data_IF_599463000017
#
_entry.id   IF_599463000017
#
_cell.length_a   1.000
_cell.length_b   1.000
_cell.length_c   1.000
_cell.angle_alpha   90.00
_cell.angle_beta   90.00
_cell.angle_gamma   90.00
#
_symmetry.space_group_name_H-M   'P 1'
#
loop_
_entity.id
_entity.type
_entity.pdbx_description
1 polymer ?
#
# COMPACT_ATOMS: atom_id res chain seq x y z
N UNK A 1 17.99 29.25 23.97
CA UNK A 1 17.64 29.15 23.16
C UNK A 1 18.00 27.96 21.99
N UNK A 2 16.60 27.06 21.60
CA UNK A 2 16.21 25.90 20.98
C UNK A 2 17.29 25.59 20.09
N UNK A 3 18.51 24.91 20.19
CA UNK A 3 18.70 24.03 18.85
C UNK A 3 17.70 23.18 18.32
N UNK A 4 16.78 24.25 17.53
CA UNK A 4 16.05 23.15 16.38
C UNK A 4 16.88 22.67 15.30
N UNK A 5 16.97 21.13 15.62
CA UNK A 5 18.08 20.05 14.84
C UNK A 5 17.00 20.39 13.88
N UNK A 6 17.63 20.46 12.68
CA UNK A 6 17.33 20.70 11.12
C UNK A 6 16.91 19.39 11.30
N UNK A 7 15.75 19.50 10.70
CA UNK A 7 15.23 18.08 10.54
C UNK A 7 16.02 17.63 8.89
N UNK A 8 16.60 16.48 8.34
CA UNK A 8 17.16 16.02 7.83
C UNK A 8 16.88 16.72 6.45
N UNK A 9 17.29 17.09 5.39
CA UNK A 9 16.68 17.48 3.86
C UNK A 9 16.15 16.09 4.00
N UNK A 10 14.98 15.94 3.69
CA UNK A 10 14.22 14.82 2.77
C UNK A 10 14.23 14.80 0.98
N UNK A 11 15.05 14.07 0.81
CA UNK A 11 14.75 13.92 -0.72
C UNK A 11 13.39 13.50 -1.07
N UNK A 12 13.16 14.97 -1.89
CA UNK A 12 11.32 14.63 -1.86
C UNK A 12 11.07 13.36 -3.29
N UNK A 13 12.17 13.58 -4.34
CA UNK A 13 12.12 13.08 -5.27
C UNK A 13 12.72 11.69 -5.18
N UNK A 14 13.58 10.87 -4.45
CA UNK A 14 13.77 9.58 -3.94
C UNK A 14 12.44 9.08 -3.19
N UNK A 15 11.76 10.47 -2.40
CA UNK A 15 10.22 9.87 -1.44
C UNK A 15 9.69 9.19 -2.52
N UNK A 16 9.12 10.08 -2.96
CA UNK A 16 8.29 10.38 -4.62
C UNK A 16 8.21 8.67 -5.55
N UNK A 17 9.67 8.05 -5.74
CA UNK A 17 9.72 7.40 -6.52
C UNK A 17 9.73 6.20 -5.88
N UNK A 18 9.71 6.06 -4.48
CA UNK A 18 9.58 5.09 -3.36
C UNK A 18 8.44 4.71 -3.14
N UNK A 19 7.47 6.00 -3.55
CA UNK A 19 5.97 5.64 -2.87
C UNK A 19 5.68 5.13 -4.48
N UNK A 20 5.88 5.29 -5.76
CA UNK A 20 5.11 5.15 -6.87
C UNK A 20 5.62 3.88 -6.64
N UNK A 21 6.64 3.22 -6.71
CA UNK A 21 7.18 1.75 -6.78
C UNK A 21 6.23 0.93 -5.97
N UNK A 22 6.02 1.64 -4.75
CA UNK A 22 5.09 0.81 -3.51
C UNK A 22 3.73 0.88 -3.97
N UNK A 23 3.46 1.85 -4.79
CA UNK A 23 1.90 1.82 -5.10
C UNK A 23 2.12 1.03 -6.29
N UNK A 24 2.54 0.66 -7.13
CA UNK A 24 2.80 -0.41 -8.84
C UNK A 24 2.94 -1.58 -7.73
N UNK A 25 3.74 -1.79 -6.95
CA UNK A 25 3.97 -3.32 -6.10
C UNK A 25 2.58 -3.55 -5.29
N UNK A 26 1.94 -2.80 -4.66
CA UNK A 26 0.45 -2.82 -3.85
C UNK A 26 0.02 -3.30 -4.43
N UNK A 27 -0.46 -2.56 -6.35
CA UNK A 27 -1.48 -2.43 -7.24
C UNK A 27 -1.34 -4.54 -7.55
N UNK A 28 -0.28 -4.80 -8.21
CA UNK A 28 -0.19 -5.83 -8.58
C UNK A 28 -0.38 -7.15 -7.82
N UNK A 29 -0.28 -6.94 -6.13
CA UNK A 29 -0.55 -7.89 -5.49
C UNK A 29 -2.14 -7.86 -4.78
N UNK A 30 -2.33 -6.77 -5.04
CA UNK A 30 -4.00 -6.69 -4.75
C UNK A 30 -5.09 -7.52 -6.24
N UNK A 31 -4.42 -7.47 -7.51
CA UNK A 31 -5.16 -8.15 -8.59
C UNK A 31 -4.64 -9.73 -8.14
N UNK A 32 -3.34 -9.96 -8.11
CA UNK A 32 -3.02 -11.71 -7.41
C UNK A 32 -4.40 -12.01 -6.58
N UNK A 33 -4.12 -11.34 -5.78
CA UNK A 33 -5.19 -11.95 -4.62
C UNK A 33 -6.19 -11.93 -4.95
N UNK A 34 -7.35 -11.16 -5.76
CA UNK A 34 -8.45 -10.99 -6.39
C UNK A 34 -8.33 -12.44 -7.77
N UNK A 35 -7.49 -12.71 -8.50
CA UNK A 35 -7.79 -13.75 -9.69
C UNK A 35 -7.70 -14.90 -8.09
N UNK A 36 -6.82 -15.27 -7.57
CA UNK A 36 -6.68 -16.09 -6.12
C UNK A 36 -8.09 -16.61 -5.92
N UNK A 37 -8.86 -15.15 -5.55
CA UNK A 37 -10.03 -15.71 -5.15
C UNK A 37 -10.57 -15.84 -5.99
N UNK A 38 -11.14 -15.26 -7.30
CA UNK A 38 -11.89 -15.66 -8.56
C UNK A 38 -11.63 -17.41 -9.18
N UNK A 39 -10.49 -17.59 -8.64
CA UNK A 39 -10.08 -18.96 -8.66
C UNK A 39 -10.17 -19.83 -7.82
N UNK A 40 -10.92 -19.79 -6.69
CA UNK A 40 -11.28 -20.30 -5.40
C UNK A 40 -10.14 -20.94 -4.60
N UNK A 41 -8.88 -20.82 -5.01
CA UNK A 41 -7.54 -21.14 -4.21
C UNK A 41 -6.97 -20.30 -3.21
N UNK A 42 -7.51 -18.86 -3.13
CA UNK A 42 -7.57 -17.83 -2.04
C UNK A 42 -7.15 -18.60 -0.80
N UNK A 43 -5.75 -18.18 0.02
CA UNK A 43 -5.90 -18.50 0.99
C UNK A 43 -7.22 -17.37 2.04
N UNK A 44 -7.10 -17.98 3.37
CA UNK A 44 -7.97 -17.23 4.24
C UNK A 44 -6.87 -15.96 4.65
N UNK A 45 -5.47 -15.89 4.23
CA UNK A 45 -4.99 -14.92 4.44
C UNK A 45 -5.51 -14.02 3.49
N UNK A 46 -5.46 -14.30 2.42
CA UNK A 46 -5.49 -13.11 1.19
C UNK A 46 -6.89 -12.84 1.07
N UNK A 47 -8.21 -13.24 1.66
CA UNK A 47 -9.29 -13.02 1.74
C UNK A 47 -9.42 -11.78 3.25
N UNK A 48 -8.60 -11.83 4.26
CA UNK A 48 -8.34 -10.82 4.97
C UNK A 48 -7.60 -9.59 4.56
N UNK A 49 -6.57 -9.39 3.84
CA UNK A 49 -6.06 -8.58 3.23
C UNK A 49 -7.05 -8.06 1.86
N UNK A 50 -7.88 -8.89 0.99
CA UNK A 50 -8.53 -8.02 0.10
C UNK A 50 -10.03 -7.23 1.48
N UNK A 51 -10.63 -7.98 2.08
CA UNK A 51 -11.16 -7.30 2.51
C UNK A 51 -11.20 -5.99 3.76
N UNK A 52 -9.76 -6.01 3.79
CA UNK A 52 -9.88 -4.74 5.25
C UNK A 52 -9.10 -3.77 3.65
N UNK A 53 -8.52 -4.02 2.47
CA UNK A 53 -8.15 -2.81 1.23
C UNK A 53 -9.58 -2.35 0.72
N UNK A 54 -10.64 -2.94 0.54
CA UNK A 54 -11.80 -3.01 0.29
C UNK A 54 -12.48 -2.13 1.65
N UNK A 55 -12.62 -1.93 2.81
CA UNK A 55 -13.18 -1.46 3.59
C UNK A 55 -12.68 -0.01 4.17
N UNK A 56 -11.12 -0.15 3.28
CA UNK A 56 -10.34 1.28 3.22
C UNK A 56 -10.55 2.08 2.22
N UNK A 57 -10.84 1.36 1.17
CA UNK A 57 -11.50 2.25 -0.09
C UNK A 57 -12.84 3.06 -0.01
N UNK A 58 -13.67 2.34 0.92
CA UNK A 58 -15.07 3.09 0.91
C UNK A 58 -15.06 4.05 1.94
N UNK A 59 -13.91 4.16 3.03
CA UNK A 59 -13.74 5.42 4.12
C UNK A 59 -12.80 6.80 3.65
N UNK A 60 -12.45 6.22 1.74
CA UNK A 60 -12.01 7.52 1.13
C UNK A 60 -13.50 7.91 0.70
N UNK A 61 -14.07 8.44 1.04
CA UNK A 61 -15.42 9.40 0.37
C UNK A 61 -15.66 10.16 0.42
#
# INVERSE_FOLDING_TARGET
MGFFSKRPEIDHDEQDRRYEEAKRESGRRQSEIRDRIANGTATREDKRIFNATQKRGFRIK
#
